data_IF_946210559549
#
_entry.id   IF_946210559549
#
_cell.length_a   1.000
_cell.length_b   1.000
_cell.length_c   1.000
_cell.angle_alpha   90.00
_cell.angle_beta   90.00
_cell.angle_gamma   90.00
#
_symmetry.space_group_name_H-M   'P 1'
#
loop_
_entity.id
_entity.type
_entity.pdbx_description
1 polymer ?
#
# COMPACT_ATOMS: atom_id res chain seq x y z
N UNK A 1 31.59 10.62 21.93
CA UNK A 1 30.83 11.72 22.15
C UNK A 1 30.48 12.14 20.46
N UNK A 2 29.34 12.10 20.00
CA UNK A 2 28.70 12.59 18.96
C UNK A 2 29.20 14.17 18.64
N UNK A 3 28.47 15.04 19.68
CA UNK A 3 28.83 16.50 19.35
C UNK A 3 30.02 16.78 19.69
N UNK A 4 30.58 16.61 20.53
CA UNK A 4 32.22 16.94 20.15
C UNK A 4 33.36 16.90 18.73
N UNK A 5 32.79 15.36 18.62
CA UNK A 5 33.27 14.66 16.69
C UNK A 5 32.52 15.74 15.85
N UNK A 6 31.50 16.15 15.68
CA UNK A 6 30.94 17.24 15.05
C UNK A 6 31.61 18.83 14.86
N UNK A 7 31.81 18.94 16.30
CA UNK A 7 32.79 20.30 16.20
C UNK A 7 34.12 19.80 15.66
N UNK A 8 34.90 19.14 15.74
CA UNK A 8 36.05 18.93 15.99
C UNK A 8 36.67 18.00 14.53
N UNK A 9 35.57 17.57 14.05
CA UNK A 9 35.88 17.05 12.26
C UNK A 9 34.89 17.70 11.18
N UNK A 10 34.41 19.16 11.39
CA UNK A 10 33.63 19.85 10.68
C UNK A 10 33.73 19.87 9.00
N UNK A 11 34.69 19.41 8.31
CA UNK A 11 34.99 19.44 7.12
C UNK A 11 34.62 18.20 6.65
N UNK A 12 34.65 16.76 7.41
CA UNK A 12 34.33 15.43 7.30
C UNK A 12 32.86 15.23 7.24
N UNK A 13 32.26 15.98 8.78
CA UNK A 13 30.43 16.34 7.99
C UNK A 13 29.79 17.01 7.22
N UNK A 14 30.66 18.03 6.85
CA UNK A 14 30.13 18.59 5.71
C UNK A 14 30.16 18.20 4.55
N UNK A 15 31.07 17.20 4.18
CA UNK A 15 31.21 16.36 2.70
C UNK A 15 30.21 15.67 3.02
N UNK A 16 29.06 15.16 4.09
CA UNK A 16 27.81 14.07 4.14
C UNK A 16 26.71 15.02 4.27
N UNK A 17 27.08 16.55 4.98
CA UNK A 17 25.49 17.44 4.75
C UNK A 17 25.70 17.86 3.27
N UNK A 18 26.25 18.14 2.54
CA UNK A 18 26.49 18.75 1.40
C UNK A 18 26.15 17.96 0.37
N UNK A 19 26.05 16.60 0.48
CA UNK A 19 26.17 15.50 -0.46
C UNK A 19 24.32 15.86 -0.79
N UNK A 20 24.51 15.31 -2.11
CA UNK A 20 22.82 14.94 -2.74
C UNK A 20 22.64 13.53 -2.04
N UNK A 21 23.62 12.27 -1.89
CA UNK A 21 23.21 11.13 -1.65
C UNK A 21 24.01 11.00 -0.64
N UNK A 22 23.70 11.30 0.64
CA UNK A 22 24.71 10.92 2.02
C UNK A 22 24.49 9.52 2.69
N UNK A 23 23.39 8.83 2.05
CA UNK A 23 23.08 7.86 2.80
C UNK A 23 24.21 6.52 1.86
N UNK A 24 24.86 7.34 0.75
CA UNK A 24 25.82 6.58 0.16
C UNK A 24 27.29 6.99 0.88
N UNK A 25 27.55 7.84 1.66
CA UNK A 25 28.98 8.00 1.88
C UNK A 25 29.12 7.66 3.29
N UNK A 26 30.35 7.08 3.63
CA UNK A 26 31.12 6.44 4.90
C UNK A 26 30.94 7.74 5.45
N UNK A 27 30.63 7.16 7.01
CA UNK A 27 30.60 8.31 7.79
C UNK A 27 32.43 8.77 8.37
N UNK A 28 32.36 9.49 9.34
CA UNK A 28 34.13 9.79 9.89
C UNK A 28 34.02 8.60 11.13
N UNK A 29 35.24 8.11 10.93
CA UNK A 29 35.50 7.03 11.79
C UNK A 29 35.66 7.25 13.34
N UNK A 30 34.93 7.30 14.37
CA UNK A 30 34.73 5.93 14.28
C UNK A 30 33.13 5.34 14.04
N UNK A 31 32.55 6.60 13.73
CA UNK A 31 30.89 6.32 13.66
C UNK A 31 30.66 5.41 12.28
N UNK A 32 31.26 5.39 11.40
CA UNK A 32 31.30 4.15 10.27
C UNK A 32 31.68 2.79 10.44
N UNK A 33 32.60 2.25 11.51
CA UNK A 33 32.88 0.97 11.98
C UNK A 33 32.04 0.70 13.01
N UNK A 34 31.54 1.61 13.80
CA UNK A 34 31.14 1.00 15.08
C UNK A 34 29.64 1.08 14.99
N UNK A 35 28.48 1.47 14.07
CA UNK A 35 27.68 1.79 13.85
C UNK A 35 26.91 1.01 12.51
N UNK A 36 25.66 0.39 13.07
CA UNK A 36 25.54 -0.33 12.09
C UNK A 36 24.44 0.47 11.20
N UNK A 37 24.14 0.18 9.75
CA UNK A 37 23.12 0.95 8.85
C UNK A 37 22.04 1.95 9.53
N UNK A 38 21.30 0.89 10.47
CA UNK A 38 20.36 1.60 10.87
C UNK A 38 20.34 2.61 12.18
N UNK A 39 21.38 2.56 12.89
CA UNK A 39 21.98 3.57 13.73
C UNK A 39 22.50 4.80 12.87
N UNK A 40 23.18 4.26 12.09
CA UNK A 40 24.04 5.84 10.72
C UNK A 40 22.60 6.26 10.01
N UNK A 41 21.43 6.04 10.19
CA UNK A 41 19.94 6.76 9.82
C UNK A 41 19.83 7.09 10.66
N UNK A 42 19.37 7.10 12.23
CA UNK A 42 19.21 7.79 13.14
C UNK A 42 20.57 8.90 13.44
N UNK A 43 21.60 9.05 12.99
CA UNK A 43 22.84 10.08 12.95
C UNK A 43 21.80 11.06 11.73
N UNK A 44 21.73 10.53 10.78
CA UNK A 44 21.43 11.25 9.29
C UNK A 44 20.21 12.05 9.20
N UNK A 45 19.30 11.48 10.07
CA UNK A 45 17.98 12.11 10.71
C UNK A 45 18.22 13.17 10.70
N UNK A 46 19.74 13.54 11.86
CA UNK A 46 19.73 14.46 13.28
C UNK A 46 19.83 15.81 11.71
N UNK A 47 20.92 15.15 10.56
CA UNK A 47 21.94 16.23 10.29
C UNK A 47 21.06 16.40 8.66
N UNK A 48 20.31 15.38 7.87
CA UNK A 48 19.82 15.67 6.49
C UNK A 48 18.58 14.77 6.65
N UNK A 49 17.74 15.55 7.28
CA UNK A 49 16.43 14.79 7.55
C UNK A 49 15.78 14.70 6.38
N UNK A 50 15.91 15.52 5.16
CA UNK A 50 15.10 15.46 3.96
C UNK A 50 15.34 14.39 3.27
N UNK A 51 16.67 13.56 3.76
CA UNK A 51 17.59 12.44 2.98
C UNK A 51 17.64 10.74 3.61
N UNK A 52 16.49 11.06 5.01
CA UNK A 52 16.05 9.92 5.66
C UNK A 52 15.31 8.91 4.92
N UNK A 53 14.37 9.31 4.10
CA UNK A 53 13.82 8.40 2.95
C UNK A 53 14.42 7.50 2.00
N UNK A 54 15.02 8.14 1.27
CA UNK A 54 16.44 7.34 0.47
C UNK A 54 17.27 6.30 1.38
N UNK A 55 17.50 6.77 2.16
CA UNK A 55 18.27 6.35 3.65
C UNK A 55 17.86 4.96 3.86
N UNK A 56 16.37 4.85 4.58
CA UNK A 56 15.36 3.85 4.46
C UNK A 56 15.54 3.00 3.70
N UNK A 57 15.17 3.59 2.96
CA UNK A 57 14.86 2.58 1.09
C UNK A 57 16.03 2.03 0.99
N UNK A 58 17.50 2.45 0.76
CA UNK A 58 18.56 1.74 0.64
C UNK A 58 19.04 0.78 1.72
N UNK A 59 18.61 1.37 3.07
CA UNK A 59 18.77 -0.13 4.01
C UNK A 59 17.79 -1.16 3.93
N UNK A 60 16.34 -1.04 3.35
CA UNK A 60 15.68 -2.45 3.41
C UNK A 60 16.24 -3.06 1.92
N UNK A 61 16.30 -2.13 1.15
CA UNK A 61 16.50 -2.80 -0.20
C UNK A 61 18.00 -3.98 0.01
N UNK A 62 18.44 -4.05 0.86
CA UNK A 62 19.50 -4.83 0.85
C UNK A 62 19.10 -5.63 1.73
N UNK A 63 20.04 -6.81 0.54
CA UNK A 63 20.05 -8.34 0.78
C UNK A 63 19.88 -8.98 1.76
N UNK A 64 20.52 -8.42 2.55
CA UNK A 64 20.85 -9.08 4.25
C UNK A 64 19.49 -9.05 4.56
N UNK A 65 18.95 -8.02 4.57
CA UNK A 65 18.03 -7.16 5.73
C UNK A 65 16.67 -7.64 5.11
N UNK A 66 16.15 -6.99 4.09
CA UNK A 66 14.56 -7.13 3.07
C UNK A 66 14.83 -7.07 1.78
N UNK A 67 14.58 -7.79 0.70
CA UNK A 67 14.45 -7.55 -0.36
C UNK A 67 14.23 -6.33 -1.35
N UNK A 68 14.82 -6.06 -2.27
CA UNK A 68 13.99 -4.75 -3.17
C UNK A 68 12.70 -4.88 -3.21
N UNK A 69 12.10 -6.02 -3.52
CA UNK A 69 10.47 -5.95 -3.74
C UNK A 69 9.72 -5.46 -2.35
N UNK A 70 10.51 -4.92 -1.51
CA UNK A 70 9.61 -4.75 -0.42
C UNK A 70 9.16 -3.19 -0.32
N UNK A 71 10.00 -2.51 -1.41
CA UNK A 71 10.23 -1.17 -1.24
C UNK A 71 9.66 -0.58 -2.93
N UNK A 72 9.53 -1.86 -4.18
CA UNK A 72 8.74 -2.07 -5.18
C UNK A 72 7.29 -1.77 -4.76
N UNK A 73 6.20 -1.29 -5.62
CA UNK A 73 4.71 -1.38 -5.34
C UNK A 73 4.56 -3.12 -6.26
N UNK A 74 3.74 -3.93 -5.78
CA UNK A 74 3.74 -4.87 -6.34
C UNK A 74 2.50 -4.59 -7.47
N UNK A 75 2.88 -5.56 -8.79
CA UNK A 75 2.47 -5.22 -10.01
C UNK A 75 0.55 -5.35 -9.50
N UNK A 76 -0.32 -4.81 -10.32
CA UNK A 76 -1.55 -5.17 -9.85
C UNK A 76 -1.85 -6.73 -11.20
N UNK A 77 -2.49 -8.00 -9.54
CA UNK A 77 -3.15 -8.52 -10.22
C UNK A 77 -4.30 -8.85 -9.85
N UNK A 78 -5.33 -9.04 -10.80
CA UNK A 78 -6.55 -9.31 -10.43
C UNK A 78 -6.91 -11.08 -10.37
N UNK A 79 -5.93 -11.92 -10.84
CA UNK A 79 -6.11 -13.22 -10.82
C UNK A 79 -5.72 -13.89 -9.78
N UNK A 80 -4.74 -13.32 -9.31
CA UNK A 80 -3.70 -13.90 -7.88
C UNK A 80 -4.31 -13.39 -6.61
N UNK A 81 -5.78 -11.86 -6.95
CA UNK A 81 -6.06 -11.67 -5.70
C UNK A 81 -7.14 -12.25 -5.88
N UNK A 82 -7.72 -12.40 -6.83
CA UNK A 82 -9.35 -13.66 -6.77
C UNK A 82 -8.90 -14.83 -6.05
N UNK A 83 -7.60 -15.52 -6.50
CA UNK A 83 -7.54 -16.86 -6.17
C UNK A 83 -7.47 -16.53 -4.51
N UNK A 84 -6.86 -15.82 -3.88
CA UNK A 84 -6.88 -15.29 -2.35
C UNK A 84 -8.20 -15.00 -1.54
N UNK A 85 -8.85 -15.42 -2.59
CA UNK A 85 -10.44 -14.05 -1.77
C UNK A 85 -11.65 -15.78 -1.92
N UNK A 86 -12.83 -15.23 -1.23
CA UNK A 86 -13.63 -16.03 -1.43
C UNK A 86 -15.14 -15.30 -1.40
N UNK A 87 -16.05 -15.85 -1.25
CA UNK A 87 -17.41 -15.79 -1.07
C UNK A 87 -17.81 -14.39 0.13
N UNK A 88 -17.13 -14.73 1.29
CA UNK A 88 -16.84 -14.10 2.66
C UNK A 88 -15.93 -13.03 3.05
N UNK A 89 -14.87 -12.90 2.09
CA UNK A 89 -14.04 -11.78 1.62
C UNK A 89 -13.62 -11.38 0.75
N UNK A 90 -14.82 -10.01 0.37
CA UNK A 90 -14.91 -8.71 -0.54
C UNK A 90 -13.39 -8.49 -0.90
N UNK A 91 -13.39 -8.40 -1.95
CA UNK A 91 -12.49 -7.61 -3.12
C UNK A 91 -12.74 -5.96 -3.01
N UNK A 92 -11.46 -5.42 -2.26
CA UNK A 92 -11.29 -4.08 -2.18
C UNK A 92 -10.46 -3.12 -3.03
N UNK A 93 -11.14 -2.56 -4.12
CA UNK A 93 -10.35 -1.67 -4.89
C UNK A 93 -9.86 -0.50 -4.58
N UNK A 94 -8.92 0.44 -4.51
CA UNK A 94 -8.53 1.41 -3.69
C UNK A 94 -7.97 2.22 -5.02
N UNK A 95 -8.71 3.21 -5.64
CA UNK A 95 -8.43 4.19 -6.83
C UNK A 95 -7.68 4.75 -6.67
N UNK A 96 -6.60 5.73 -7.35
CA UNK A 96 -6.03 6.80 -7.82
C UNK A 96 -6.64 7.24 -8.77
N UNK A 97 -6.90 8.97 -8.63
CA UNK A 97 -7.71 9.44 -9.84
C UNK A 97 -7.02 9.46 -11.24
N UNK A 98 -7.96 8.77 -11.78
CA UNK A 98 -8.28 8.33 -13.19
C UNK A 98 -7.52 6.57 -13.56
N UNK A 99 -7.38 6.05 -12.75
CA UNK A 99 -7.25 4.85 -13.02
C UNK A 99 -8.75 4.18 -12.11
N UNK A 100 -9.42 3.52 -13.05
CA UNK A 100 -10.77 2.52 -13.41
C UNK A 100 -10.35 0.57 -13.55
N UNK A 101 -10.75 0.12 -12.62
CA UNK A 101 -10.25 -1.23 -13.27
C UNK A 101 -11.76 -1.76 -13.89
N UNK A 102 -12.65 -0.89 -13.90
CA UNK A 102 -14.06 -1.89 -14.18
C UNK A 102 -13.71 -2.69 -15.16
N UNK A 103 -13.34 -2.40 -16.29
CA UNK A 103 -13.01 -2.82 -17.87
C UNK A 103 -12.19 -4.09 -17.50
N UNK A 104 -11.46 -4.30 -16.72
CA UNK A 104 -10.61 -5.31 -16.82
C UNK A 104 -11.50 -6.52 -15.52
N UNK A 105 -12.10 -5.79 -14.41
CA UNK A 105 -12.66 -6.51 -13.99
C UNK A 105 -13.88 -7.55 -14.80
N UNK A 106 -14.92 -6.56 -15.73
CA UNK A 106 -15.95 -7.22 -16.52
C UNK A 106 -14.91 -8.34 -17.24
N UNK A 107 -13.96 -8.08 -17.89
CA UNK A 107 -13.43 -9.05 -18.74
C UNK A 107 -12.41 -10.12 -17.79
N UNK A 108 -12.17 -9.79 -16.87
CA UNK A 108 -12.44 -11.37 -15.82
C UNK A 108 -12.98 -12.13 -15.10
N UNK A 109 -14.36 -11.63 -15.21
CA UNK A 109 -15.44 -12.08 -15.15
C UNK A 109 -15.75 -13.05 -16.24
N UNK A 110 -15.74 -12.57 -17.13
CA UNK A 110 -16.22 -13.01 -18.94
C UNK A 110 -15.30 -14.57 -18.82
N UNK A 111 -13.99 -14.15 -18.63
CA UNK A 111 -13.04 -15.38 -18.70
C UNK A 111 -12.99 -16.08 -17.67
N UNK A 112 -13.87 -15.51 -16.04
CA UNK A 112 -13.82 -16.97 -15.99
C UNK A 112 -15.42 -17.61 -16.11
N UNK A 113 -16.28 -17.27 -16.87
CA UNK A 113 -17.60 -17.73 -17.01
C UNK A 113 -18.67 -17.28 -16.30
N UNK A 114 -18.41 -15.95 -15.46
CA UNK A 114 -19.42 -14.93 -14.25
C UNK A 114 -19.56 -14.03 -15.45
N UNK A 115 -19.23 -13.35 -16.34
CA UNK A 115 -19.80 -12.44 -17.59
C UNK A 115 -21.08 -12.15 -16.81
N UNK A 116 -22.17 -13.16 -17.23
CA UNK A 116 -23.22 -13.02 -17.06
C UNK A 116 -24.44 -12.66 -15.65
N UNK A 117 -23.38 -13.33 -14.93
CA UNK A 117 -23.25 -12.98 -13.32
C UNK A 117 -23.08 -11.71 -12.77
N UNK A 118 -22.39 -10.76 -13.32
CA UNK A 118 -21.50 -9.85 -12.74
C UNK A 118 -22.95 -8.54 -13.19
N UNK A 119 -23.38 -7.82 -11.80
CA UNK A 119 -23.79 -6.89 -11.77
C UNK A 119 -23.03 -5.75 -11.46
N UNK A 120 -23.09 -4.73 -11.82
CA UNK A 120 -22.71 -3.47 -11.65
C UNK A 120 -23.20 -2.06 -11.22
N UNK A 121 -23.03 -1.62 -9.86
CA UNK A 121 -23.98 -0.48 -9.25
C UNK A 121 -23.06 0.72 -9.21
N UNK A 122 -23.10 1.70 -9.76
CA UNK A 122 -22.53 2.94 -9.18
C UNK A 122 -22.97 3.56 -7.67
N UNK A 123 -22.77 3.47 -7.24
CA UNK A 123 -23.29 3.87 -5.80
C UNK A 123 -23.01 6.01 -5.61
N UNK A 124 -24.19 6.09 -5.19
CA UNK A 124 -24.91 7.65 -4.93
C UNK A 124 -25.40 7.81 -3.78
N UNK A 125 -26.27 9.04 -3.82
CA UNK A 125 -27.52 9.23 -2.98
C UNK A 125 -28.89 8.48 -3.11
N UNK A 126 -29.14 7.78 -2.60
CA UNK A 126 -30.08 6.89 -2.92
C UNK A 126 -30.06 5.05 -3.11
N UNK A 127 -28.91 4.99 -3.64
CA UNK A 127 -28.42 3.58 -4.06
C UNK A 127 -28.30 2.59 -3.38
N UNK A 128 -27.94 2.61 -1.90
CA UNK A 128 -28.01 2.11 -0.89
C UNK A 128 -28.87 1.09 -0.45
N UNK A 129 -30.22 1.22 -0.31
CA UNK A 129 -31.25 0.36 -0.75
C UNK A 129 -30.86 -0.74 -2.16
N UNK A 130 -30.72 -0.24 -3.24
CA UNK A 130 -30.56 -1.02 -4.16
C UNK A 130 -29.26 -1.97 -3.73
N UNK A 131 -27.93 -1.16 -3.84
CA UNK A 131 -27.08 -2.36 -3.32
C UNK A 131 -27.62 -3.06 -2.57
N UNK A 132 -27.94 -3.27 -1.61
CA UNK A 132 -28.34 -4.26 -0.21
C UNK A 132 -29.30 -5.21 -0.91
N UNK A 133 -29.84 -5.20 -1.84
CA UNK A 133 -30.71 -6.17 -2.15
C UNK A 133 -30.10 -6.97 -3.45
N UNK A 134 -29.03 -6.13 -3.86
CA UNK A 134 -28.27 -6.87 -5.37
C UNK A 134 -27.38 -7.90 -4.36
N UNK A 135 -26.79 -7.20 -3.13
CA UNK A 135 -25.93 -7.95 -2.21
C UNK A 135 -26.85 -9.56 -2.13
N UNK A 136 -28.03 -8.54 -1.41
CA UNK A 136 -29.16 -10.38 -0.92
C UNK A 136 -29.22 -11.21 -1.84
N UNK A 137 -29.94 -10.69 -2.92
CA UNK A 137 -29.63 -11.65 -3.89
C UNK A 137 -28.48 -12.58 -4.47
N UNK A 138 -27.67 -11.82 -4.54
CA UNK A 138 -25.98 -12.57 -5.09
C UNK A 138 -25.56 -13.45 -3.67
N UNK A 139 -25.89 -13.24 -2.72
CA UNK A 139 -25.70 -14.47 -1.61
C UNK A 139 -26.07 -15.82 -1.71
N UNK A 140 -27.24 -15.49 -2.54
CA UNK A 140 -28.14 -16.37 -2.80
C UNK A 140 -27.92 -17.23 -3.99
N UNK A 141 -27.47 -16.72 -4.90
CA UNK A 141 -27.25 -16.79 -6.51
C UNK A 141 -26.05 -17.76 -6.70
N UNK A 142 -24.89 -16.90 -6.13
CA UNK A 142 -23.48 -16.76 -6.41
C UNK A 142 -23.34 -15.91 -7.48
N UNK A 143 -24.18 -14.71 -7.74
CA UNK A 143 -23.74 -13.88 -8.49
C UNK A 143 -22.70 -12.55 -7.89
N UNK A 144 -21.98 -12.07 -9.21
CA UNK A 144 -20.72 -11.00 -8.66
C UNK A 144 -21.60 -10.04 -8.55
N UNK A 145 -21.49 -8.82 -7.74
CA UNK A 145 -21.46 -7.19 -7.50
C UNK A 145 -20.31 -6.57 -7.34
N UNK A 146 -20.31 -5.92 -8.60
CA UNK A 146 -19.64 -4.60 -8.68
C UNK A 146 -19.91 -3.31 -8.34
N UNK A 147 -19.68 -2.77 -6.96
CA UNK A 147 -20.00 -1.70 -6.62
C UNK A 147 -19.21 -0.86 -6.61
N UNK A 148 -19.30 0.08 -7.43
CA UNK A 148 -18.39 1.65 -7.89
C UNK A 148 -18.57 3.02 -6.80
N UNK A 149 -17.71 4.09 -6.85
CA UNK A 149 -18.00 4.83 -6.21
C UNK A 149 -18.34 5.29 -4.77
N UNK A 150 -17.45 3.91 -4.21
CA UNK A 150 -18.45 3.54 -2.51
C UNK A 150 -17.99 4.82 -1.89
N UNK A 151 -17.08 5.49 -1.89
CA UNK A 151 -16.45 6.98 -1.57
C UNK A 151 -17.78 8.01 -1.17
N UNK A 152 -19.14 8.03 -1.98
CA UNK A 152 -20.08 8.98 -2.61
C UNK A 152 -21.15 8.19 -1.22
N UNK A 153 -20.99 7.26 -1.08
CA UNK A 153 -21.97 6.34 -0.19
C UNK A 153 -21.88 6.07 1.31
N UNK A 154 -21.16 7.42 1.97
CA UNK A 154 -20.88 7.08 2.88
C UNK A 154 -21.76 6.75 4.70
N UNK A 155 -23.05 7.20 4.28
CA UNK A 155 -24.02 6.68 5.28
C UNK A 155 -24.43 5.23 4.87
N UNK A 156 -24.23 4.38 4.01
CA UNK A 156 -24.97 3.13 3.58
C UNK A 156 -23.53 2.14 3.76
N UNK A 157 -22.32 2.80 3.79
CA UNK A 157 -21.16 1.74 3.80
C UNK A 157 -21.51 0.81 5.20
N UNK A 158 -21.77 1.41 6.70
CA UNK A 158 -22.19 0.48 8.12
C UNK A 158 -23.09 -0.10 7.20
N UNK A 159 -24.16 -0.43 6.64
CA UNK A 159 -24.94 -1.51 5.97
C UNK A 159 -24.56 -2.62 5.66
N UNK A 160 -23.03 -1.77 5.11
CA UNK A 160 -22.67 -3.20 4.22
C UNK A 160 -21.82 -3.80 4.80
N UNK A 161 -21.17 -3.70 6.17
CA UNK A 161 -20.34 -4.07 7.20
C UNK A 161 -21.21 -5.07 7.20
N UNK A 162 -22.76 -5.29 7.87
CA UNK A 162 -23.53 -6.32 8.04
C UNK A 162 -23.34 -7.65 7.25
N UNK A 163 -23.44 -7.43 6.06
CA UNK A 163 -23.25 -8.63 4.85
C UNK A 163 -21.96 -9.33 5.18
N UNK A 164 -20.84 -8.90 6.27
CA UNK A 164 -19.50 -9.80 6.33
C UNK A 164 -19.83 -10.47 6.82
N UNK A 165 -19.10 -11.94 6.42
CA UNK A 165 -19.18 -13.05 7.69
C UNK A 165 -18.37 -12.76 8.76
N UNK A 166 -17.95 -12.15 9.03
CA UNK A 166 -16.82 -11.41 10.30
C UNK A 166 -18.07 -11.42 11.63
N UNK A 167 -19.27 -11.44 11.19
CA UNK A 167 -20.27 -11.86 12.52
C UNK A 167 -20.34 -13.14 13.09
N UNK A 168 -19.41 -14.19 11.88
CA UNK A 168 -19.55 -15.97 12.57
C UNK A 168 -18.30 -15.77 13.09
N UNK A 169 -17.14 -15.06 13.55
CA UNK A 169 -15.83 -15.43 14.57
C UNK A 169 -16.11 -14.64 15.76
#
# INVERSE_FOLDING_TARGET
NIRADFENNEDKWKQIYDSTEPHLINFPEPWNTDLNYFQKCIILRIIRYDKILPAIRYFISNKSILESKFIEPPPFDLAASFESSNCVTPLIFVLTPGADPTTMLIKYADKMGFGYRLTSLSLGQGQGPIATRLIEEATRTGNWVLLQNCHLAKSWMPELEKFDALRYL
#
